data_IF_932342605333
#
_entry.id   IF_932342605333
#
_cell.length_a   1.000
_cell.length_b   1.000
_cell.length_c   1.000
_cell.angle_alpha   90.00
_cell.angle_beta   90.00
_cell.angle_gamma   90.00
#
_symmetry.space_group_name_H-M   'P 1'
#
loop_
_entity.id
_entity.type
_entity.pdbx_description
1 polymer ?
#
# COMPACT_ATOMS: atom_id res chain seq x y z
N UNK A 1 -20.01 6.11 -0.27
CA UNK A 1 -19.73 5.52 -1.29
C UNK A 1 -20.54 6.73 -2.41
N UNK A 2 -19.49 7.46 -3.05
CA UNK A 2 -19.81 8.26 -4.73
C UNK A 2 -20.58 7.37 -5.40
N UNK A 3 -21.33 7.70 -6.08
CA UNK A 3 -22.04 7.06 -6.93
C UNK A 3 -20.61 6.95 -8.39
N UNK A 4 -20.84 6.02 -9.07
CA UNK A 4 -19.78 5.66 -10.35
C UNK A 4 -19.85 6.69 -11.24
N UNK A 5 -21.21 7.29 -11.28
CA UNK A 5 -21.61 8.58 -12.07
C UNK A 5 -20.73 9.93 -11.78
N UNK A 6 -20.64 10.46 -10.45
CA UNK A 6 -19.88 11.16 -9.35
C UNK A 6 -18.31 11.36 -9.63
N UNK A 7 -18.09 10.00 -9.84
CA UNK A 7 -16.59 9.29 -9.37
C UNK A 7 -15.74 9.86 -10.81
N UNK A 8 -16.51 9.31 -12.02
CA UNK A 8 -16.41 9.95 -13.58
C UNK A 8 -16.46 11.07 -13.84
N UNK A 9 -17.63 11.86 -13.41
CA UNK A 9 -17.04 13.46 -13.40
C UNK A 9 -16.15 13.95 -12.98
N UNK A 10 -16.22 13.65 -11.60
CA UNK A 10 -14.47 14.32 -11.19
C UNK A 10 -13.49 13.92 -11.62
N UNK A 11 -13.54 12.79 -12.40
CA UNK A 11 -12.09 12.28 -13.24
C UNK A 11 -12.01 12.95 -14.47
N UNK A 12 -13.32 13.44 -15.25
CA UNK A 12 -13.07 14.07 -16.12
C UNK A 12 -13.04 15.51 -16.29
N UNK A 13 -13.49 16.23 -14.54
CA UNK A 13 -13.16 17.29 -14.37
C UNK A 13 -11.40 17.47 -14.21
N UNK A 14 -10.77 16.77 -13.56
CA UNK A 14 -9.43 17.13 -12.96
C UNK A 14 -8.63 16.51 -14.27
N UNK A 15 -8.95 15.70 -15.41
CA UNK A 15 -8.07 15.54 -16.87
C UNK A 15 -8.47 16.84 -17.75
N UNK A 16 -9.64 17.68 -17.42
CA UNK A 16 -10.31 18.92 -18.17
C UNK A 16 -9.12 19.97 -17.65
N UNK A 17 -8.80 20.05 -16.63
CA UNK A 17 -8.06 20.73 -15.60
C UNK A 17 -6.52 20.49 -15.61
N UNK A 18 -6.08 19.59 -16.31
CA UNK A 18 -4.96 18.73 -16.71
C UNK A 18 -3.64 18.53 -15.51
N UNK A 19 -4.65 18.15 -14.16
CA UNK A 19 -4.45 17.52 -13.17
C UNK A 19 -3.90 16.13 -13.38
N UNK A 20 -4.37 15.15 -13.89
CA UNK A 20 -4.77 13.88 -14.16
C UNK A 20 -3.95 13.70 -16.10
N UNK A 21 -3.71 12.94 -16.35
CA UNK A 21 -3.95 12.17 -17.99
C UNK A 21 -3.94 10.61 -17.65
N UNK A 22 -4.20 9.77 -18.66
CA UNK A 22 -4.37 8.50 -19.20
C UNK A 22 -3.11 8.09 -19.07
N UNK A 23 -2.69 7.14 -18.58
CA UNK A 23 -1.42 6.41 -18.87
C UNK A 23 -1.74 5.00 -19.52
N UNK A 24 -3.02 4.37 -19.69
CA UNK A 24 -3.62 3.04 -20.12
C UNK A 24 -4.73 2.99 -20.11
N UNK A 25 -5.55 2.55 -21.32
CA UNK A 25 -6.42 2.05 -21.84
C UNK A 25 -7.00 0.62 -21.56
N UNK A 26 -6.06 -0.58 -21.64
CA UNK A 26 -5.72 -1.61 -21.71
C UNK A 26 -5.20 -2.50 -20.93
N UNK A 27 -5.86 -3.47 -19.93
CA UNK A 27 -6.46 -3.74 -19.95
C UNK A 27 -8.03 -2.84 -19.14
N UNK A 28 -7.27 -2.40 -18.07
CA UNK A 28 -8.39 -0.78 -17.46
C UNK A 28 -7.42 0.28 -17.68
N UNK A 29 -8.97 1.01 -17.34
CA UNK A 29 -8.29 2.84 -17.88
C UNK A 29 -7.50 3.13 -15.98
N UNK A 30 -6.45 3.53 -16.53
CA UNK A 30 -5.06 4.06 -15.52
C UNK A 30 -5.03 5.29 -15.55
N UNK A 31 -5.14 6.56 -14.71
CA UNK A 31 -4.58 7.75 -14.13
C UNK A 31 -3.84 7.64 -13.16
N UNK A 32 -3.20 9.03 -14.55
CA UNK A 32 -2.14 9.24 -13.03
C UNK A 32 -1.61 10.91 -12.79
N UNK A 33 -1.45 11.50 -12.11
CA UNK A 33 -1.00 12.84 -11.87
C UNK A 33 0.08 13.43 -12.97
N UNK A 34 -0.38 14.42 -13.88
CA UNK A 34 0.79 15.01 -14.26
C UNK A 34 1.91 15.64 -13.70
N UNK A 35 1.25 16.27 -12.72
CA UNK A 35 2.88 16.87 -11.88
C UNK A 35 2.94 16.21 -10.73
N UNK A 36 4.02 15.72 -10.16
CA UNK A 36 4.74 15.18 -8.48
C UNK A 36 4.36 16.11 -8.04
N UNK A 37 4.96 17.36 -7.93
CA UNK A 37 4.41 18.55 -6.89
C UNK A 37 2.54 18.82 -6.65
N UNK A 38 1.69 18.84 -7.45
CA UNK A 38 0.69 18.51 -7.40
C UNK A 38 -0.09 16.99 -6.41
N UNK A 39 0.30 16.29 -6.92
CA UNK A 39 0.20 15.44 -6.60
C UNK A 39 0.69 14.95 -4.36
N UNK A 40 1.81 15.70 -4.77
CA UNK A 40 2.47 16.02 -2.92
C UNK A 40 1.48 16.84 -2.24
N UNK A 41 1.16 18.09 -2.65
CA UNK A 41 0.31 18.80 -2.00
C UNK A 41 -1.27 18.12 -1.83
N UNK A 42 -1.81 17.60 -2.71
CA UNK A 42 -3.10 17.18 -2.97
C UNK A 42 -3.09 16.21 -1.46
N UNK A 43 -2.17 15.07 -1.95
CA UNK A 43 -1.60 14.00 -0.90
C UNK A 43 -1.27 14.44 0.61
N UNK A 44 -0.62 15.36 0.42
CA UNK A 44 -0.33 15.98 1.97
C UNK A 44 -1.22 16.89 2.15
N UNK A 45 -2.30 17.35 1.86
CA UNK A 45 -3.24 18.18 2.45
C UNK A 45 -4.51 16.92 3.29
N UNK A 46 -4.48 15.44 2.56
CA UNK A 46 -5.73 14.96 3.12
C UNK A 46 -4.44 14.38 4.19
N UNK A 47 -5.62 14.58 5.56
CA UNK A 47 -5.32 14.44 6.60
C UNK A 47 -4.47 12.63 7.20
N UNK A 48 -3.50 12.75 8.06
CA UNK A 48 -2.92 10.91 8.14
C UNK A 48 -4.43 10.40 8.40
N UNK A 49 -4.74 10.32 9.17
CA UNK A 49 -5.75 9.24 9.50
C UNK A 49 -6.57 8.88 8.50
N UNK A 50 -6.81 9.79 7.71
CA UNK A 50 -7.71 9.12 6.43
C UNK A 50 -7.46 8.65 5.05
N UNK A 51 -5.82 9.29 5.08
CA UNK A 51 -5.21 8.60 4.39
C UNK A 51 -4.80 6.54 4.88
N UNK A 52 -4.37 6.77 5.46
CA UNK A 52 -4.36 5.24 6.39
C UNK A 52 -5.38 4.57 6.30
N UNK A 53 -6.73 5.04 6.43
CA UNK A 53 -8.06 4.41 6.10
C UNK A 53 -7.76 4.32 4.36
N UNK A 54 -7.49 5.10 2.88
CA UNK A 54 -8.02 4.64 2.04
C UNK A 54 -6.71 3.52 1.50
N UNK A 55 -5.48 4.06 2.62
CA UNK A 55 -4.57 2.35 2.06
C UNK A 55 -4.91 1.18 2.41
N UNK A 56 -5.67 1.19 3.25
CA UNK A 56 -6.69 -0.30 3.81
C UNK A 56 -7.41 -0.50 2.93
N UNK A 57 -8.07 0.23 2.19
CA UNK A 57 -9.01 0.29 1.55
C UNK A 57 -9.01 -0.50 -0.58
N UNK A 58 -7.81 0.12 -0.32
CA UNK A 58 -6.69 -0.11 -1.28
C UNK A 58 -5.79 -1.46 -1.30
N UNK A 59 -5.63 -1.79 -0.08
CA UNK A 59 -5.02 -3.34 0.00
C UNK A 59 -6.43 -4.06 -0.06
N UNK A 60 -7.29 -4.11 0.29
CA UNK A 60 -8.43 -4.83 0.63
C UNK A 60 -8.78 -4.85 -0.65
N UNK A 61 -9.15 -4.33 -1.54
CA UNK A 61 -9.56 -3.79 -2.94
C UNK A 61 -8.95 -4.88 -4.22
N UNK A 62 -7.31 -4.64 -3.96
CA UNK A 62 -6.56 -5.71 -4.74
C UNK A 62 -6.51 -7.01 -4.00
N UNK A 63 -6.66 -7.75 -3.11
CA UNK A 63 -7.22 -8.97 -2.19
C UNK A 63 -8.07 -9.34 -3.22
N UNK A 64 -9.11 -8.82 -2.96
CA UNK A 64 -10.59 -9.10 -3.40
C UNK A 64 -10.51 -9.48 -5.23
N UNK A 65 -10.14 -8.17 -5.97
CA UNK A 65 -10.25 -8.27 -7.80
C UNK A 65 -9.18 -9.42 -8.19
N UNK A 66 -8.05 -9.69 -7.11
CA UNK A 66 -6.68 -9.86 -8.16
C UNK A 66 -6.38 -11.25 -6.63
N UNK A 67 -7.30 -12.30 -5.95
CA UNK A 67 -6.98 -13.38 -5.27
C UNK A 67 -6.23 -14.24 -6.18
N UNK A 68 -6.06 -15.20 -7.03
CA UNK A 68 -5.34 -15.32 -7.58
C UNK A 68 -4.10 -14.69 -7.99
N UNK A 69 -3.70 -13.82 -8.39
CA UNK A 69 -2.78 -12.68 -9.06
C UNK A 69 -2.19 -12.17 -7.75
N UNK A 70 -1.90 -11.97 -6.78
CA UNK A 70 -1.69 -11.57 -5.77
C UNK A 70 -0.30 -11.13 -6.09
N UNK A 71 0.91 -11.95 -6.15
CA UNK A 71 2.29 -12.26 -6.69
C UNK A 71 2.54 -10.62 -7.57
N UNK A 72 1.37 -10.82 -8.54
CA UNK A 72 1.66 -9.68 -9.67
C UNK A 72 1.49 -8.20 -9.23
N UNK A 73 0.96 -7.95 -8.03
CA UNK A 73 0.74 -6.89 -7.46
C UNK A 73 1.30 -6.33 -5.74
N UNK A 74 2.60 -7.76 -5.64
CA UNK A 74 3.08 -7.93 -4.54
C UNK A 74 3.99 -6.75 -3.87
N UNK A 75 4.26 -5.60 -4.88
CA UNK A 75 5.14 -4.38 -3.90
C UNK A 75 4.28 -3.46 -3.96
N UNK A 76 3.09 -3.32 -4.69
CA UNK A 76 2.12 -2.21 -4.93
C UNK A 76 1.08 -2.73 -3.43
N UNK A 77 0.65 -3.92 -3.00
CA UNK A 77 0.29 -4.68 -1.32
C UNK A 77 1.05 -4.03 -0.76
N UNK A 78 2.41 -4.15 -0.86
CA UNK A 78 3.66 -4.47 0.11
C UNK A 78 3.88 -2.13 0.60
N UNK A 79 3.59 -1.79 -0.17
CA UNK A 79 3.42 -0.26 0.31
C UNK A 79 1.80 0.39 0.53
N UNK A 80 1.20 -0.03 -0.15
CA UNK A 80 -0.06 0.22 0.68
C UNK A 80 -0.48 -0.57 2.18
N UNK A 81 0.44 -1.55 2.94
CA UNK A 81 0.17 -1.83 3.60
C UNK A 81 1.00 -1.48 4.60
N UNK A 82 2.00 -1.10 4.46
CA UNK A 82 2.69 -0.32 5.08
C UNK A 82 2.36 0.89 5.07
N UNK A 83 1.75 1.76 4.61
CA UNK A 83 1.19 3.35 4.39
C UNK A 83 0.10 3.20 5.06
N UNK A 84 -1.11 2.09 5.61
CA UNK A 84 -2.00 1.89 6.18
C UNK A 84 -1.74 1.34 8.00
N UNK A 85 -0.12 0.60 7.81
CA UNK A 85 0.07 0.47 9.40
C UNK A 85 -1.14 -1.51 9.33
N UNK A 86 -0.64 -1.79 8.38
CA UNK A 86 -0.78 -3.56 8.48
C UNK A 86 -0.21 -4.26 8.67
N UNK A 87 0.66 -3.76 9.53
CA UNK A 87 2.05 -4.46 9.91
C UNK A 87 2.00 -5.87 9.50
N UNK A 88 1.36 -6.92 10.10
CA UNK A 88 1.94 -8.40 9.36
C UNK A 88 1.31 -8.60 8.24
N UNK A 89 0.55 -7.56 7.28
CA UNK A 89 0.31 -7.70 5.96
C UNK A 89 1.38 -7.41 5.22
N UNK A 90 1.37 -5.95 5.72
CA UNK A 90 2.74 -5.83 5.29
C UNK A 90 4.30 -5.92 5.11
N UNK A 91 4.66 -6.85 6.78
CA UNK A 91 6.07 -7.75 6.64
C UNK A 91 5.75 -8.77 5.57
N UNK A 92 4.50 -9.44 5.29
CA UNK A 92 3.95 -10.65 4.32
C UNK A 92 4.33 -10.06 2.92
N UNK A 93 4.01 -8.88 2.73
CA UNK A 93 3.84 -8.52 1.49
C UNK A 93 5.58 -8.21 0.90
N UNK A 94 5.75 -6.97 1.89
CA UNK A 94 7.70 -7.07 2.08
C UNK A 94 8.86 -8.17 1.48
N UNK A 95 8.27 -9.39 2.64
CA UNK A 95 8.79 -10.70 2.45
C UNK A 95 8.84 -10.89 0.86
N UNK A 96 7.63 -11.48 0.47
CA UNK A 96 7.63 -11.70 -0.93
C UNK A 96 7.93 -10.84 -2.55
N UNK A 97 7.63 -9.53 -2.21
CA UNK A 97 8.03 -8.39 -3.21
C UNK A 97 9.93 -8.73 -3.12
N UNK A 98 10.27 -9.06 -1.63
CA UNK A 98 12.08 -9.13 -1.41
C UNK A 98 12.10 -10.25 -2.36
N UNK A 99 11.86 -11.66 -1.99
CA UNK A 99 11.82 -12.39 -2.41
C UNK A 99 11.88 -12.71 -3.86
N UNK A 100 10.75 -11.89 -4.66
CA UNK A 100 10.60 -11.85 -6.39
C UNK A 100 11.76 -10.66 -6.61
N UNK A 101 11.90 -9.68 -6.47
CA UNK A 101 13.58 -9.01 -6.82
C UNK A 101 14.68 -9.97 -6.79
N UNK A 102 14.99 -10.69 -5.93
CA UNK A 102 16.17 -11.49 -5.54
C UNK A 102 16.03 -12.42 -6.70
N UNK A 103 15.04 -13.04 -7.06
CA UNK A 103 14.47 -13.96 -7.96
C UNK A 103 14.82 -13.22 -9.48
N UNK A 104 15.03 -12.15 -9.71
CA UNK A 104 15.39 -11.42 -10.88
C UNK A 104 16.72 -10.49 -10.68
N UNK A 105 17.20 -11.20 -9.68
CA UNK A 105 18.72 -10.60 -9.61
C UNK A 105 18.57 -8.78 -8.90
N UNK A 106 17.73 -8.69 -8.89
CA UNK A 106 17.32 -6.96 -8.23
C UNK A 106 18.15 -7.05 -6.63
N UNK A 107 19.14 -7.34 -6.32
CA UNK A 107 19.51 -7.57 -4.87
C UNK A 107 19.46 -6.26 -4.26
N UNK A 108 19.55 -5.42 -4.76
CA UNK A 108 19.64 -3.86 -3.59
C UNK A 108 17.99 -3.21 -3.57
N UNK A 109 17.47 -4.00 -4.24
CA UNK A 109 15.61 -3.69 -4.38
C UNK A 109 15.34 -4.94 -3.33
N UNK A 110 15.75 -6.09 -3.59
CA UNK A 110 15.32 -7.03 -2.19
C UNK A 110 16.18 -6.72 -1.24
N UNK A 111 17.22 -6.13 -0.83
CA UNK A 111 17.57 -5.71 0.69
C UNK A 111 16.58 -4.89 1.26
N UNK A 112 16.24 -3.69 0.47
CA UNK A 112 15.43 -2.98 0.42
C UNK A 112 13.97 -3.19 1.33
N UNK A 113 13.21 -4.41 0.83
CA UNK A 113 12.44 -5.03 1.15
C UNK A 113 12.54 -5.48 2.31
N UNK A 114 13.48 -6.32 2.21
CA UNK A 114 13.80 -7.01 3.45
C UNK A 114 13.94 -6.18 4.54
N UNK A 115 14.70 -4.92 4.72
CA UNK A 115 14.63 -4.15 5.71
C UNK A 115 13.85 -3.65 6.03
N UNK A 116 12.61 -2.94 5.45
CA UNK A 116 11.58 -2.74 5.34
C UNK A 116 10.41 -3.69 6.29
N UNK A 117 10.81 -5.05 5.73
CA UNK A 117 9.87 -6.47 6.49
C UNK A 117 10.12 -6.34 7.90
N UNK A 118 11.70 -6.30 8.14
CA UNK A 118 12.28 -6.35 9.82
C UNK A 118 11.55 -5.23 10.51
N UNK A 119 11.00 -3.79 9.87
CA UNK A 119 10.69 -2.81 10.53
C UNK A 119 9.51 -3.02 10.68
N UNK A 120 8.22 -3.56 9.58
CA UNK A 120 7.20 -3.86 10.10
C UNK A 120 6.81 -5.08 11.19
N UNK A 121 7.84 -6.04 10.96
CA UNK A 121 7.88 -6.98 12.31
C UNK A 121 7.81 -6.03 13.87
N UNK A 122 9.13 -5.37 13.59
CA UNK A 122 8.86 -4.25 14.71
C UNK A 122 7.88 -3.66 15.40
N UNK A 123 7.44 -3.04 14.36
CA UNK A 123 6.10 -2.19 14.63
C UNK A 123 5.11 -3.06 15.03
N UNK A 124 4.87 -4.33 15.02
CA UNK A 124 3.64 -5.25 15.05
C UNK A 124 3.68 -5.57 16.03
N UNK A 125 5.82 -5.63 16.98
CA UNK A 125 5.64 -5.80 18.06
C UNK A 125 5.09 -4.93 19.26
N UNK A 126 5.74 -3.74 18.99
CA UNK A 126 5.36 -2.00 19.67
C UNK A 126 3.51 -2.33 19.83
N UNK A 127 2.83 -3.07 18.39
CA UNK A 127 1.54 -2.55 18.70
C UNK A 127 0.60 -3.82 19.81
N UNK A 128 1.34 -4.97 19.91
CA UNK A 128 0.55 -5.58 20.34
C UNK A 128 1.08 -5.53 22.27
N UNK A 129 0.16 -5.47 23.29
CA UNK A 129 0.14 -5.63 24.63
C UNK A 129 1.61 -7.09 24.90
N UNK A 130 2.24 -6.24 25.23
CA UNK A 130 3.75 -7.10 26.03
C UNK A 130 2.88 -7.93 26.89
N UNK A 131 2.29 -9.52 26.88
CA UNK A 131 2.35 -10.37 27.23
C UNK A 131 3.97 -10.86 28.26
N UNK A 132 4.50 -9.57 28.92
CA UNK A 132 5.78 -10.07 29.84
C UNK A 132 5.57 -9.97 30.99
N UNK A 133 4.22 -10.64 31.71
CA UNK A 133 4.34 -10.92 33.15
C UNK A 133 3.23 -11.65 33.28
N UNK A 134 3.93 -12.75 34.29
CA UNK A 134 3.07 -13.96 35.09
C UNK A 134 3.52 -15.39 34.24
N UNK A 135 4.44 -15.51 34.01
CA UNK A 135 5.32 -16.90 34.97
C UNK A 135 5.38 -16.43 36.23
N UNK A 136 4.79 -16.70 37.10
CA UNK A 136 4.59 -17.21 38.40
C UNK A 136 5.56 -19.16 38.47
N UNK A 137 6.59 -18.62 38.62
CA UNK A 137 7.11 -20.23 39.18
C UNK A 137 6.29 -20.48 40.62
N UNK A 138 5.54 -21.19 40.83
CA UNK A 138 5.85 -21.48 42.02
C UNK A 138 7.10 -22.23 43.08
N UNK A 139 7.15 -21.50 44.24
CA UNK A 139 8.02 -22.25 45.61
C UNK A 139 7.20 -23.46 45.51
#
# INVERSE_FOLDING_TARGET
DESEEELRHGLTQLQSAEFLYETSLFPEIEYTFKHALTHEVSYGSVLQERRRVLHVRIVEAIERLYPDRLSEHVEMLAHHASRSELWEKAATYLLQAGAKAAARSAFTEGVAYFQQALEALNQRHLSRPSTFESISVPL
#
